data_IF_437934321578
#
_entry.id   IF_437934321578
#
_cell.length_a   1.000
_cell.length_b   1.000
_cell.length_c   1.000
_cell.angle_alpha   90.00
_cell.angle_beta   90.00
_cell.angle_gamma   90.00
#
_symmetry.space_group_name_H-M   'P 1'
#
loop_
_entity.id
_entity.type
_entity.pdbx_description
1 polymer ?
#
# COMPACT_ATOMS: atom_id res chain seq x y z
N UNK A 1 10.36 21.62 18.65
CA UNK A 1 9.83 21.98 17.24
C UNK A 1 9.38 20.56 16.35
N UNK A 2 8.47 20.36 15.61
CA UNK A 2 7.92 19.08 15.55
C UNK A 2 8.88 19.09 14.29
N UNK A 3 9.53 17.83 14.09
CA UNK A 3 10.20 17.15 12.71
C UNK A 3 10.07 17.76 11.27
N UNK A 4 9.09 17.68 11.00
CA UNK A 4 8.26 18.22 9.73
C UNK A 4 8.56 19.81 9.28
N UNK A 5 9.07 20.21 10.37
CA UNK A 5 8.77 21.58 10.09
C UNK A 5 10.93 22.54 10.07
N UNK A 6 11.90 21.55 10.52
CA UNK A 6 12.79 22.25 10.81
C UNK A 6 13.49 22.65 9.36
N UNK A 7 14.24 24.08 9.40
CA UNK A 7 14.69 24.51 8.18
C UNK A 7 16.21 24.32 7.61
N UNK A 8 16.52 23.92 8.42
CA UNK A 8 17.84 23.14 8.21
C UNK A 8 17.81 21.62 7.95
N UNK A 9 16.58 21.05 7.84
CA UNK A 9 16.49 20.01 6.78
C UNK A 9 16.35 19.98 5.48
N UNK A 10 17.04 20.39 4.56
CA UNK A 10 16.82 20.40 2.88
C UNK A 10 16.62 19.15 2.36
N UNK A 11 16.71 18.00 3.06
CA UNK A 11 16.55 16.21 2.08
C UNK A 11 16.18 15.47 3.41
N UNK A 12 15.10 14.65 2.79
CA UNK A 12 14.52 13.73 3.60
C UNK A 12 14.28 12.61 2.69
N UNK A 13 14.42 11.60 3.88
CA UNK A 13 14.63 10.50 3.06
C UNK A 13 13.58 9.70 3.85
N UNK A 14 12.35 9.23 3.09
CA UNK A 14 11.47 8.55 3.58
C UNK A 14 10.73 7.22 3.00
N UNK A 15 11.63 6.10 4.01
CA UNK A 15 11.45 5.31 3.77
C UNK A 15 9.73 4.48 4.10
N UNK A 16 9.05 3.49 3.04
CA UNK A 16 8.13 2.79 3.54
C UNK A 16 8.63 1.09 3.38
N UNK A 17 8.08 0.50 4.77
CA UNK A 17 8.23 -0.71 4.50
C UNK A 17 6.51 -1.62 3.90
N UNK A 18 6.43 -2.26 2.69
CA UNK A 18 5.52 -2.89 2.60
C UNK A 18 5.63 -4.38 3.05
N UNK A 19 4.99 -5.34 3.93
CA UNK A 19 4.70 -6.75 4.06
C UNK A 19 3.56 -6.88 3.10
N UNK A 20 3.51 -8.04 2.51
CA UNK A 20 2.21 -8.80 1.02
C UNK A 20 2.48 -10.33 1.90
N UNK A 21 1.17 -10.40 2.55
CA UNK A 21 0.86 -11.75 2.38
C UNK A 21 -0.55 -12.03 1.41
N UNK A 22 -0.21 -13.09 0.28
CA UNK A 22 -1.21 -13.89 -0.19
C UNK A 22 -1.63 -15.06 0.10
N UNK A 23 -3.35 -14.73 0.98
CA UNK A 23 -4.33 -15.53 1.23
C UNK A 23 -4.70 -16.83 0.46
N UNK A 24 -4.82 -16.17 -1.00
CA UNK A 24 -5.21 -17.36 -1.86
C UNK A 24 -4.42 -16.49 -2.88
N UNK A 25 -3.83 -17.36 -4.48
CA UNK A 25 -3.37 -17.14 -5.38
C UNK A 25 -3.62 -15.27 -5.67
N UNK A 26 -5.14 -15.29 -5.40
CA UNK A 26 -5.93 -13.52 -6.38
C UNK A 26 -5.82 -13.17 -4.86
N UNK A 27 -6.87 -13.05 -3.75
CA UNK A 27 -6.46 -12.48 -2.71
C UNK A 27 -5.11 -12.22 -2.02
N UNK A 28 -4.71 -11.02 -2.15
CA UNK A 28 -3.67 -10.16 -1.12
C UNK A 28 -3.62 -9.14 -0.19
N UNK A 29 -3.18 -9.23 1.28
CA UNK A 29 -3.59 -8.12 1.97
C UNK A 29 -1.96 -7.76 2.39
N UNK A 30 -2.18 -6.54 2.00
CA UNK A 30 -0.51 -5.32 2.39
C UNK A 30 -0.79 -4.38 3.35
N UNK A 31 0.36 -4.74 3.81
CA UNK A 31 0.29 -3.67 5.15
C UNK A 31 1.36 -2.94 5.20
N UNK A 32 1.07 -1.51 4.63
CA UNK A 32 2.50 -0.69 4.59
C UNK A 32 3.02 0.09 5.83
N UNK A 33 4.21 0.62 6.49
CA UNK A 33 4.42 1.38 7.82
C UNK A 33 5.63 2.31 6.94
N UNK A 34 5.55 3.22 8.12
CA UNK A 34 6.72 4.23 7.86
C UNK A 34 7.47 4.25 9.35
N UNK A 35 8.78 3.60 9.64
CA UNK A 35 9.57 3.43 10.42
C UNK A 35 8.80 2.67 11.38
N UNK A 36 7.99 1.64 11.22
CA UNK A 36 7.09 0.73 12.50
C UNK A 36 5.65 1.77 13.25
N UNK A 37 5.87 2.71 11.85
CA UNK A 37 4.59 3.45 12.51
C UNK A 37 3.63 3.72 11.38
N UNK A 38 2.19 4.20 11.80
CA UNK A 38 1.72 4.46 10.52
C UNK A 38 1.26 3.70 9.93
N UNK A 39 0.60 2.47 10.24
CA UNK A 39 0.22 1.25 9.21
C UNK A 39 -1.06 1.30 9.02
N UNK A 40 -1.01 0.76 7.60
CA UNK A 40 -2.07 1.39 6.47
C UNK A 40 -2.17 -0.32 5.50
N UNK A 41 -3.41 -0.76 5.31
CA UNK A 41 -3.87 -1.87 5.25
C UNK A 41 -4.71 -1.92 3.79
N UNK A 42 -4.31 -2.94 3.07
CA UNK A 42 -4.68 -2.98 1.86
C UNK A 42 -5.10 -4.31 1.31
N UNK A 43 -6.21 -4.46 0.75
CA UNK A 43 -6.41 -5.64 0.44
C UNK A 43 -6.91 -5.61 -1.19
N UNK A 44 -6.43 -6.93 -2.01
CA UNK A 44 -6.47 -7.10 -3.07
C UNK A 44 -6.97 -8.08 -3.69
N UNK A 45 -8.01 -8.01 -4.93
CA UNK A 45 -8.44 -9.74 -4.81
C UNK A 45 -8.90 -9.70 -6.28
N UNK A 46 -8.51 -10.73 -7.52
CA UNK A 46 -8.97 -10.46 -8.82
C UNK A 46 -10.51 -10.73 -8.96
N UNK A 47 -11.22 -10.82 -9.69
CA UNK A 47 -12.50 -10.60 -10.34
C UNK A 47 -12.87 -12.35 -10.69
N UNK A 48 -13.71 -12.97 -10.35
CA UNK A 48 -13.87 -14.70 -10.74
C UNK A 48 -14.04 -14.69 -12.31
N UNK A 49 -13.71 -13.99 -13.43
CA UNK A 49 -12.87 -14.25 -14.60
C UNK A 49 -11.86 -14.57 -14.70
N UNK A 50 -10.87 -14.27 -13.36
CA UNK A 50 -9.66 -14.86 -13.02
C UNK A 50 -9.49 -15.12 -12.48
N UNK A 51 -10.68 -16.21 -11.59
CA UNK A 51 -10.74 -16.83 -10.75
C UNK A 51 -10.29 -16.30 -9.38
N UNK A 52 -10.49 -15.08 -9.12
CA UNK A 52 -10.71 -14.50 -7.91
C UNK A 52 -12.68 -14.55 -6.90
N UNK A 53 -12.19 -13.75 -6.04
CA UNK A 53 -13.49 -13.68 -5.44
C UNK A 53 -14.37 -12.13 -5.63
N UNK A 54 -13.49 -11.33 -6.11
CA UNK A 54 -14.05 -10.18 -6.62
C UNK A 54 -14.28 -9.36 -5.35
N UNK A 55 -13.75 -9.87 -4.07
CA UNK A 55 -14.02 -9.62 -2.62
C UNK A 55 -13.48 -8.17 -2.34
N UNK A 56 -12.16 -7.31 -3.33
CA UNK A 56 -11.45 -6.42 -2.96
C UNK A 56 -11.51 -5.29 -4.16
N UNK A 57 -10.81 -4.38 -4.36
CA UNK A 57 -10.52 -3.86 -5.56
C UNK A 57 -9.34 -4.61 -6.12
N UNK A 58 -9.43 -4.66 -7.68
CA UNK A 58 -7.96 -5.65 -8.21
C UNK A 58 -6.96 -4.91 -8.15
N UNK A 59 -5.12 -5.46 -8.13
CA UNK A 59 -4.25 -5.36 -8.22
C UNK A 59 -3.95 -3.80 -9.02
N UNK A 60 -4.49 -4.17 -10.18
CA UNK A 60 -4.97 -3.28 -11.02
C UNK A 60 -5.05 -1.50 -10.68
N UNK A 61 -6.28 -1.97 -10.19
CA UNK A 61 -7.14 -0.79 -9.51
C UNK A 61 -6.54 0.10 -8.81
N UNK A 62 -5.45 -0.45 -8.08
CA UNK A 62 -4.45 0.36 -7.15
C UNK A 62 -3.41 1.11 -7.87
N UNK A 63 -3.06 0.27 -8.73
CA UNK A 63 -1.64 0.87 -9.68
C UNK A 63 -2.20 2.12 -10.04
N UNK A 64 -3.82 1.94 -10.98
CA UNK A 64 -4.08 3.02 -11.54
C UNK A 64 -4.45 4.42 -10.60
N UNK A 65 -5.21 4.18 -9.73
CA UNK A 65 -5.25 4.42 -8.72
C UNK A 65 -4.59 5.49 -8.36
N UNK A 66 -2.80 5.35 -8.19
CA UNK A 66 -1.38 5.75 -7.77
C UNK A 66 -0.86 6.49 -8.49
N UNK A 67 -1.23 6.35 -9.89
CA UNK A 67 -0.79 6.90 -11.07
C UNK A 67 -1.46 8.04 -11.63
N UNK A 68 -2.44 8.23 -11.10
CA UNK A 68 -3.35 9.39 -11.40
C UNK A 68 -3.37 10.56 -10.05
N UNK A 69 -2.23 10.92 -9.14
CA UNK A 69 -2.53 11.25 -8.13
C UNK A 69 -0.61 11.56 -7.80
#
# INVERSE_FOLDING_TARGET
MPEGLNPEVRTREIVFEADVQGVTPFLKVATVSRGGAGHMTFVSDEGPNLGGLGSAPTPLMYFSAALAF
#
